data_IF_509065500957
#
_entry.id   IF_509065500957
#
_cell.length_a   1.000
_cell.length_b   1.000
_cell.length_c   1.000
_cell.angle_alpha   90.00
_cell.angle_beta   90.00
_cell.angle_gamma   90.00
#
_symmetry.space_group_name_H-M   'P 1'
#
loop_
_entity.id
_entity.type
_entity.pdbx_description
1 polymer ?
#
# COMPACT_ATOMS: atom_id res chain seq x y z
N UNK A 1 4.46 12.95 -1.45
CA UNK A 1 2.93 13.40 -1.72
C UNK A 1 2.28 14.43 -1.04
N UNK A 2 1.12 15.21 -1.22
CA UNK A 2 0.68 16.02 -0.20
C UNK A 2 -0.62 15.02 1.03
N UNK A 3 -1.02 15.35 2.20
CA UNK A 3 -1.56 15.33 3.17
C UNK A 3 -2.76 14.69 2.40
N UNK A 4 -3.51 15.58 1.38
CA UNK A 4 -4.27 14.57 0.76
C UNK A 4 -4.47 13.58 -0.08
N UNK A 5 -3.28 13.76 -0.71
CA UNK A 5 -2.73 12.26 -1.37
C UNK A 5 -2.77 11.16 -0.90
N UNK A 6 -2.19 11.14 0.68
CA UNK A 6 -2.28 10.36 1.90
C UNK A 6 -3.57 10.05 2.44
N UNK A 7 -4.43 10.57 2.70
CA UNK A 7 -5.73 10.38 3.00
C UNK A 7 -6.58 9.36 2.01
N UNK A 8 -6.43 9.97 0.54
CA UNK A 8 -6.72 9.42 -0.49
C UNK A 8 -6.19 8.01 -0.89
N UNK A 9 -5.25 7.44 0.01
CA UNK A 9 -4.41 6.52 -0.35
C UNK A 9 -5.31 5.55 0.84
N UNK A 10 -5.11 5.94 2.28
CA UNK A 10 -6.02 5.19 3.42
C UNK A 10 -7.33 4.89 2.64
N UNK A 11 -8.14 6.07 2.36
CA UNK A 11 -9.56 5.39 1.90
C UNK A 11 -9.58 4.55 0.53
N UNK A 12 -8.82 4.69 -0.53
CA UNK A 12 -8.84 3.92 -1.72
C UNK A 12 -8.07 2.06 -0.69
N UNK A 13 -7.31 2.25 -0.01
CA UNK A 13 -6.63 0.88 0.37
C UNK A 13 -7.71 0.36 1.77
N UNK A 14 -8.73 1.45 1.85
CA UNK A 14 -9.38 0.49 2.93
C UNK A 14 -9.07 0.60 4.80
N UNK A 15 -7.42 1.31 4.62
CA UNK A 15 -7.01 1.41 5.64
C UNK A 15 -6.77 2.66 6.60
N UNK A 16 -7.30 2.52 7.81
CA UNK A 16 -7.15 3.28 8.80
C UNK A 16 -5.35 3.59 9.16
N UNK A 17 -5.47 4.77 9.62
CA UNK A 17 -4.24 5.71 10.21
C UNK A 17 -3.07 4.95 10.95
N UNK A 18 -3.67 3.91 11.84
CA UNK A 18 -2.94 3.13 12.59
C UNK A 18 -2.52 2.17 11.53
N UNK A 19 -3.26 1.02 10.70
CA UNK A 19 -3.32 0.08 9.65
C UNK A 19 -1.84 0.87 8.72
N UNK A 20 -1.92 1.72 8.00
CA UNK A 20 -1.15 2.72 7.49
C UNK A 20 0.34 2.53 7.98
N UNK A 21 0.55 3.18 9.52
CA UNK A 21 1.84 3.71 10.13
C UNK A 21 2.36 2.60 10.54
N UNK A 22 1.93 0.88 10.54
CA UNK A 22 2.14 -0.07 11.14
C UNK A 22 2.17 -0.57 9.69
N UNK A 23 1.89 -0.34 8.65
CA UNK A 23 2.69 -0.92 7.24
C UNK A 23 3.77 -0.41 6.40
N UNK A 24 3.79 0.98 6.69
CA UNK A 24 5.68 1.92 6.66
C UNK A 24 6.12 2.20 7.42
N UNK A 25 5.98 1.33 9.00
CA UNK A 25 6.97 2.05 9.87
C UNK A 25 6.72 3.37 10.17
N UNK A 26 5.66 3.29 10.94
CA UNK A 26 5.37 4.94 11.20
C UNK A 26 4.04 4.63 12.59
N UNK A 27 4.00 5.54 13.69
CA UNK A 27 3.08 5.41 14.11
C UNK A 27 1.68 6.33 13.60
N UNK A 28 0.68 6.20 14.69
CA UNK A 28 -0.61 6.82 14.11
C UNK A 28 -0.44 8.44 14.20
N UNK A 29 -0.11 8.47 15.14
CA UNK A 29 0.33 10.14 15.57
C UNK A 29 1.41 10.63 14.69
N UNK A 30 2.74 9.83 13.94
CA UNK A 30 3.30 10.48 12.89
C UNK A 30 2.71 10.52 11.72
N UNK A 31 1.18 9.63 11.45
CA UNK A 31 0.96 10.00 10.23
C UNK A 31 0.06 11.22 10.29
N UNK A 32 -1.08 10.92 11.61
CA UNK A 32 -1.89 12.62 11.58
C UNK A 32 -0.55 13.28 11.26
N UNK A 33 0.16 13.70 12.10
CA UNK A 33 0.62 14.88 12.66
C UNK A 33 1.38 15.54 11.03
N UNK A 34 1.82 14.50 10.12
CA UNK A 34 2.27 14.80 8.81
C UNK A 34 0.84 15.34 8.11
N UNK A 35 -0.09 14.81 8.03
CA UNK A 35 -1.33 15.04 7.48
C UNK A 35 -1.94 16.50 8.37
N UNK A 36 -1.96 16.72 9.63
CA UNK A 36 -2.02 18.33 9.85
C UNK A 36 -0.75 19.11 10.18
N UNK A 37 -0.04 18.92 9.29
CA UNK A 37 0.96 20.40 9.41
C UNK A 37 1.12 20.24 7.81
N UNK A 38 0.68 19.36 7.12
CA UNK A 38 0.68 18.93 5.63
C UNK A 38 2.38 19.04 5.24
N UNK A 39 2.46 18.39 5.99
CA UNK A 39 3.92 18.05 5.28
C UNK A 39 4.27 16.36 5.58
N UNK A 40 4.26 15.87 4.82
CA UNK A 40 4.65 14.33 4.43
C UNK A 40 5.79 14.26 4.28
N UNK A 41 7.00 13.51 4.86
CA UNK A 41 8.40 13.36 4.15
C UNK A 41 8.53 12.67 3.18
N UNK A 42 9.25 12.95 2.44
CA UNK A 42 9.95 12.15 0.97
C UNK A 42 9.70 10.52 1.60
N UNK A 43 10.48 9.95 2.95
CA UNK A 43 10.54 8.84 3.22
C UNK A 43 9.34 8.36 3.22
N UNK A 44 7.88 9.11 4.10
CA UNK A 44 7.29 8.75 4.46
C UNK A 44 6.56 8.62 2.39
N UNK A 45 6.72 9.36 1.97
CA UNK A 45 5.55 9.14 -0.05
C UNK A 45 6.30 7.89 -0.34
N UNK A 46 7.86 7.87 -0.24
CA UNK A 46 8.47 6.66 -0.60
C UNK A 46 8.02 5.49 -0.20
N UNK A 47 7.96 4.97 0.84
CA UNK A 47 6.91 3.93 1.88
C UNK A 47 5.58 3.63 1.25
N UNK A 48 5.10 4.56 1.12
CA UNK A 48 3.66 4.54 0.76
C UNK A 48 3.40 3.99 -0.95
N UNK A 49 4.31 4.67 -1.33
CA UNK A 49 4.70 4.11 -2.95
C UNK A 49 5.10 2.66 -2.89
N UNK A 50 6.12 2.17 -2.35
CA UNK A 50 6.84 1.00 -2.13
C UNK A 50 5.45 0.16 -1.77
N UNK A 51 4.23 0.59 -0.74
CA UNK A 51 3.46 -0.41 -0.39
C UNK A 51 2.63 -0.80 -1.45
N UNK A 52 2.42 0.00 -2.43
CA UNK A 52 1.71 -0.27 -3.65
C UNK A 52 2.56 -0.58 -4.41
N UNK A 53 2.97 -0.89 -4.41
CA UNK A 53 4.06 -1.08 -5.73
C UNK A 53 4.09 -2.89 -5.19
N UNK A 54 4.40 -3.32 -4.06
CA UNK A 54 4.39 -4.43 -3.16
C UNK A 54 2.90 -5.14 -3.05
N UNK A 55 1.49 -5.02 -2.93
CA UNK A 55 0.33 -5.15 -3.46
C UNK A 55 0.39 -5.24 -4.94
N UNK A 56 0.55 -4.37 -6.24
CA UNK A 56 0.53 -4.94 -7.21
C UNK A 56 1.10 -5.96 -7.35
N UNK A 57 2.50 -6.16 -7.03
CA UNK A 57 2.95 -7.26 -7.35
C UNK A 57 2.87 -8.41 -6.72
N UNK A 58 2.07 -8.72 -6.21
CA UNK A 58 1.18 -9.62 -5.31
C UNK A 58 0.19 -9.80 -6.18
N UNK A 59 -0.53 -9.18 -6.61
CA UNK A 59 -1.63 -9.71 -7.71
C UNK A 59 -1.33 -10.20 -8.86
N UNK A 60 -0.31 -9.43 -9.54
CA UNK A 60 0.80 -10.26 -10.12
C UNK A 60 1.17 -11.58 -10.39
N UNK A 61 1.62 -11.83 -9.07
CA UNK A 61 1.92 -13.19 -8.78
C UNK A 61 0.85 -14.08 -8.48
N UNK A 62 -0.31 -13.68 -8.09
CA UNK A 62 -1.19 -14.60 -7.67
C UNK A 62 -2.45 -15.02 -9.31
N UNK A 63 -2.07 -13.88 -9.90
CA UNK A 63 -2.40 -14.53 -11.75
C UNK A 63 -1.78 -15.11 -12.17
N UNK A 64 -0.44 -15.00 -11.81
CA UNK A 64 0.61 -16.16 -12.88
C UNK A 64 0.38 -17.60 -12.22
N UNK A 65 0.30 -17.65 -10.73
CA UNK A 65 -0.09 -19.21 -10.45
C UNK A 65 -1.19 -19.19 -10.52
N UNK A 66 -2.29 -18.75 -10.43
CA UNK A 66 -3.27 -19.02 -11.10
C UNK A 66 -3.97 -19.70 -12.20
N UNK A 67 -2.99 -19.14 -13.64
CA UNK A 67 -2.65 -19.56 -14.87
C UNK A 67 -2.20 -20.69 -15.00
N UNK A 68 -0.92 -20.52 -14.26
CA UNK A 68 -0.26 -22.01 -14.08
C UNK A 68 -1.11 -22.93 -13.69
N UNK A 69 -1.84 -22.81 -12.72
CA UNK A 69 -2.67 -23.80 -11.83
C UNK A 69 -3.73 -24.21 -12.90
N UNK A 70 -4.52 -23.36 -13.91
CA UNK A 70 -5.34 -23.91 -14.84
C UNK A 70 -4.66 -24.79 -15.95
N UNK A 71 -3.41 -24.08 -16.27
CA UNK A 71 -2.72 -24.85 -17.61
C UNK A 71 -2.47 -26.85 -16.86
N UNK A 72 -2.21 -26.48 -15.76
CA UNK A 72 -1.80 -28.13 -15.43
C UNK A 72 -2.81 -28.90 -15.13
N UNK A 73 -3.93 -27.98 -14.92
CA UNK A 73 -5.38 -28.89 -14.90
C UNK A 73 -6.42 -28.81 -16.22
N UNK A 74 -5.80 -28.30 -17.37
CA UNK A 74 -6.19 -28.97 -18.63
C UNK A 74 -5.12 -29.96 -19.45
N UNK A 75 -3.71 -29.90 -18.80
CA UNK A 75 -2.68 -31.29 -19.72
C UNK A 75 -2.91 -32.35 -18.84
N UNK A 76 -3.18 -32.00 -17.90
CA UNK A 76 -3.37 -33.39 -16.82
C UNK A 76 -4.53 -33.59 -16.06
#
# INVERSE_FOLDING_TARGET
MTAQELKDFCKEQGLTYRELGELIGMTEGGIQNAIKKDNVSEQTSKSIELLREVQRLKEQLADYENLKQSLRKAIL
#
